data_IF_437307839281
#
_entry.id   IF_437307839281
#
_cell.length_a   1.000
_cell.length_b   1.000
_cell.length_c   1.000
_cell.angle_alpha   90.00
_cell.angle_beta   90.00
_cell.angle_gamma   90.00
#
_symmetry.space_group_name_H-M   'P 1'
#
loop_
_entity.id
_entity.type
_entity.pdbx_description
1 polymer ?
#
# COMPACT_ATOMS: atom_id res chain seq x y z
N UNK A 1 -2.39 -17.69 -6.12
CA UNK A 1 -2.47 -16.05 -5.34
C UNK A 1 -1.17 -15.30 -5.44
N UNK A 2 -1.09 -14.34 -5.19
CA UNK A 2 0.06 -13.43 -5.15
C UNK A 2 0.96 -13.77 -3.84
N UNK A 3 2.06 -14.61 -3.81
CA UNK A 3 2.69 -14.50 -2.81
C UNK A 3 4.09 -13.16 -2.48
N UNK A 4 4.28 -12.63 -1.51
CA UNK A 4 5.25 -11.79 -1.66
C UNK A 4 6.13 -12.13 -0.46
N UNK A 5 7.34 -11.68 -0.59
CA UNK A 5 8.57 -12.02 0.63
C UNK A 5 8.72 -10.64 1.21
N UNK A 6 8.13 -10.19 2.44
CA UNK A 6 7.80 -9.45 3.11
C UNK A 6 9.15 -9.07 4.04
N UNK A 7 9.40 -7.75 3.69
CA UNK A 7 11.14 -7.69 4.31
C UNK A 7 10.71 -6.16 5.03
N UNK A 8 11.12 -6.20 7.01
CA UNK A 8 10.89 -5.40 7.19
C UNK A 8 12.15 -5.17 7.83
N UNK A 9 13.09 -3.76 7.36
CA UNK A 9 14.23 -3.79 7.51
C UNK A 9 15.05 -3.91 8.76
N UNK A 10 13.93 -3.64 10.23
CA UNK A 10 14.44 -3.52 11.44
C UNK A 10 13.45 -4.58 12.18
N UNK A 11 14.03 -5.29 12.99
CA UNK A 11 13.52 -6.23 13.78
C UNK A 11 12.06 -5.04 14.35
N UNK A 12 12.96 -3.77 14.99
CA UNK A 12 11.26 -3.17 15.38
C UNK A 12 10.18 -2.97 14.76
N UNK A 13 10.74 -2.45 13.18
CA UNK A 13 9.41 -2.29 12.50
C UNK A 13 8.63 -3.50 12.31
N UNK A 14 9.73 -4.99 12.45
CA UNK A 14 8.68 -6.58 12.32
C UNK A 14 7.40 -6.56 13.61
N UNK A 15 8.04 -6.14 14.70
CA UNK A 15 7.18 -6.05 15.80
C UNK A 15 6.21 -5.32 15.90
N UNK A 16 5.99 -4.05 15.68
CA UNK A 16 5.27 -3.29 15.43
C UNK A 16 4.09 -3.23 14.40
N UNK A 17 4.32 -4.20 13.10
CA UNK A 17 3.43 -3.52 12.33
C UNK A 17 3.31 -5.29 11.68
N UNK A 18 3.94 -6.38 11.74
CA UNK A 18 4.14 -7.82 11.99
C UNK A 18 2.43 -7.97 12.26
N UNK A 19 1.75 -8.00 13.52
CA UNK A 19 1.05 -8.19 13.96
C UNK A 19 -0.74 -7.77 13.52
N UNK A 20 -0.05 -7.05 12.80
CA UNK A 20 -1.28 -5.96 12.12
C UNK A 20 -1.53 -6.20 10.86
N UNK A 21 -0.87 -7.46 10.28
CA UNK A 21 -0.85 -7.73 8.50
C UNK A 21 -2.11 -8.10 8.35
N UNK A 22 -2.93 -9.02 9.20
CA UNK A 22 -4.33 -9.24 9.18
C UNK A 22 -5.33 -8.43 8.83
N UNK A 23 -4.48 -6.90 8.26
CA UNK A 23 -6.08 -5.96 8.12
C UNK A 23 -5.85 -6.25 6.72
N UNK A 24 -4.81 -7.14 6.02
CA UNK A 24 -4.64 -6.66 4.49
C UNK A 24 -5.25 -8.28 4.18
N UNK A 25 -6.11 -8.39 3.19
CA UNK A 25 -7.04 -9.47 2.82
C UNK A 25 -5.85 -10.79 2.58
N UNK A 26 -6.19 -12.13 3.38
CA UNK A 26 -5.45 -13.37 2.98
C UNK A 26 -5.10 -13.52 1.22
N UNK A 27 -5.82 -12.74 0.50
CA UNK A 27 -5.34 -12.87 -0.90
C UNK A 27 -4.29 -13.07 -1.48
N UNK A 28 -3.45 -11.71 -0.58
CA UNK A 28 -1.89 -11.71 -0.59
C UNK A 28 -1.41 -12.55 0.99
N UNK A 29 -0.45 -13.53 0.17
CA UNK A 29 0.30 -14.74 1.30
C UNK A 29 1.61 -13.90 1.21
N UNK A 30 2.24 -14.12 2.86
CA UNK A 30 3.41 -13.29 3.04
C UNK A 30 4.45 -14.45 3.83
N UNK A 31 5.50 -14.30 3.29
CA UNK A 31 6.58 -14.99 3.87
C UNK A 31 7.59 -13.60 5.06
N UNK A 32 7.47 -13.26 6.06
CA UNK A 32 7.85 -12.20 6.60
C UNK A 32 9.32 -12.88 7.54
N UNK A 33 10.05 -11.40 6.51
CA UNK A 33 11.59 -11.11 6.96
C UNK A 33 12.36 -10.45 7.60
N UNK A 34 13.14 -10.10 8.39
CA UNK A 34 13.62 -8.85 8.77
C UNK A 34 14.99 -8.70 8.33
N UNK A 35 15.37 -7.84 7.73
CA UNK A 35 16.32 -7.05 6.90
C UNK A 35 16.06 -6.78 5.86
N UNK A 36 17.13 -6.32 5.35
CA UNK A 36 17.20 -5.78 3.66
C UNK A 36 17.32 -6.61 2.57
N UNK A 37 16.48 -6.91 1.64
CA UNK A 37 16.70 -7.48 0.12
C UNK A 37 17.34 -6.40 -0.34
N UNK A 38 17.78 -7.72 -1.74
CA UNK A 38 18.48 -6.60 -2.48
C UNK A 38 17.85 -5.43 -3.82
N UNK A 39 18.43 -4.27 -3.06
CA UNK A 39 17.92 -3.49 -3.86
C UNK A 39 18.03 -2.38 -4.82
N UNK A 40 17.60 -1.54 -5.87
CA UNK A 40 18.12 -0.13 -6.21
C UNK A 40 17.50 0.72 -5.90
N UNK A 41 18.34 1.76 -6.53
CA UNK A 41 17.84 3.09 -6.40
C UNK A 41 17.82 3.93 -7.56
N UNK A 42 16.62 4.41 -7.05
CA UNK A 42 16.00 5.79 -8.28
C UNK A 42 16.97 6.55 -8.88
N UNK A 43 16.64 7.45 -9.78
CA UNK A 43 17.38 8.04 -10.59
C UNK A 43 17.69 9.38 -9.22
N UNK A 44 19.12 9.94 -8.81
CA UNK A 44 19.61 10.89 -7.97
C UNK A 44 18.93 12.22 -8.20
N UNK A 45 18.24 12.62 -9.76
CA UNK A 45 18.12 13.88 -9.74
C UNK A 45 16.27 13.72 -9.93
N UNK A 46 15.81 13.56 -9.53
CA UNK A 46 14.65 13.41 -9.24
C UNK A 46 13.77 13.23 -8.01
N UNK A 47 13.80 14.34 -7.44
CA UNK A 47 13.92 14.75 -5.87
C UNK A 47 12.42 13.81 -5.62
N UNK A 48 11.06 13.21 -6.11
CA UNK A 48 10.11 12.68 -5.88
C UNK A 48 11.13 11.17 -5.08
N UNK A 49 12.01 10.97 -5.82
CA UNK A 49 12.96 9.39 -5.49
C UNK A 49 13.82 8.88 -5.06
N UNK A 50 14.19 9.62 -5.26
CA UNK A 50 16.02 10.21 -4.62
C UNK A 50 16.46 9.68 -3.71
N UNK A 51 17.30 8.65 -3.73
CA UNK A 51 17.47 7.88 -2.60
C UNK A 51 16.45 6.89 -2.24
N UNK A 52 15.23 6.53 -3.07
CA UNK A 52 14.49 5.67 -2.72
C UNK A 52 14.63 3.84 -2.79
N UNK A 53 14.57 3.17 -1.96
CA UNK A 53 15.36 1.79 -2.33
C UNK A 53 13.72 1.15 -3.09
N UNK A 54 13.92 0.28 -4.11
CA UNK A 54 13.38 -0.37 -4.52
C UNK A 54 13.63 -2.11 -4.50
N UNK A 55 12.97 -3.29 -4.20
CA UNK A 55 13.52 -4.23 -4.58
C UNK A 55 13.78 -4.80 -6.16
N UNK A 56 14.71 -5.65 -6.15
CA UNK A 56 15.13 -5.78 -7.46
C UNK A 56 14.08 -6.89 -7.58
N UNK A 57 14.21 -8.42 -6.81
CA UNK A 57 13.84 -9.30 -6.41
C UNK A 57 11.71 -9.27 -6.61
N UNK A 58 11.16 -10.01 -8.09
CA UNK A 58 9.52 -9.63 -8.20
C UNK A 58 9.41 -11.02 -6.70
N UNK A 59 8.38 -10.39 -6.63
CA UNK A 59 7.64 -10.55 -5.28
C UNK A 59 8.21 -10.59 -4.19
N UNK A 60 8.63 -9.38 -4.13
CA UNK A 60 8.73 -8.87 -3.27
C UNK A 60 9.00 -7.60 -2.73
N UNK A 61 8.17 -7.28 -1.10
CA UNK A 61 7.55 -6.01 -0.22
C UNK A 61 8.71 -5.71 0.48
N UNK A 62 9.34 -4.23 0.06
CA UNK A 62 10.36 -3.68 1.60
C UNK A 62 9.95 -2.31 2.23
N UNK A 63 9.76 -2.71 3.10
CA UNK A 63 9.32 -1.71 4.50
C UNK A 63 10.36 -1.28 4.92
N UNK A 64 10.58 0.32 5.20
CA UNK A 64 12.06 0.51 5.86
C UNK A 64 11.60 2.20 6.32
N UNK A 65 12.60 2.57 7.57
CA UNK A 65 12.47 3.32 7.94
C UNK A 65 13.62 4.66 7.87
N UNK A 66 14.27 4.64 6.85
CA UNK A 66 15.28 5.48 6.77
C UNK A 66 15.53 6.80 6.37
N UNK A 67 15.90 7.56 7.11
CA UNK A 67 16.08 9.34 6.72
C UNK A 67 16.54 9.29 5.38
N UNK A 68 15.66 8.97 4.39
CA UNK A 68 15.94 9.14 2.69
C UNK A 68 15.63 10.54 2.54
N UNK A 69 16.07 11.36 1.51
CA UNK A 69 15.79 13.08 1.10
C UNK A 69 14.27 12.53 0.03
N UNK A 70 14.19 11.08 -0.52
CA UNK A 70 13.09 11.01 -1.23
C UNK A 70 11.90 11.43 -0.52
N UNK A 71 11.02 12.05 -1.44
CA UNK A 71 9.40 12.33 -0.68
C UNK A 71 8.79 11.11 -1.01
N UNK A 72 8.77 10.56 -1.96
CA UNK A 72 8.23 9.37 -2.32
C UNK A 72 8.10 8.64 -0.69
N UNK A 73 6.61 8.14 -0.54
CA UNK A 73 6.16 7.15 0.76
C UNK A 73 6.04 5.95 0.50
N UNK A 74 5.89 5.47 -0.63
CA UNK A 74 5.76 4.44 -1.05
C UNK A 74 5.72 4.32 -3.11
N UNK A 75 5.72 3.13 -3.37
CA UNK A 75 5.84 2.91 -4.72
C UNK A 75 5.61 1.45 -5.36
N UNK A 76 4.89 0.46 -5.93
CA UNK A 76 4.41 -0.27 -6.14
C UNK A 76 4.31 -0.69 -7.75
N UNK A 77 4.73 -1.43 -8.61
CA UNK A 77 4.96 -2.41 -10.00
C UNK A 77 5.49 -3.34 -9.92
N UNK A 78 5.08 -4.11 -11.18
CA UNK A 78 5.90 -5.74 -11.27
C UNK A 78 5.97 -6.27 -10.59
N UNK A 79 4.83 -6.66 -9.61
CA UNK A 79 4.87 -7.57 -8.51
C UNK A 79 6.09 -7.57 -7.12
N UNK A 80 6.44 -6.01 -7.23
CA UNK A 80 6.94 -5.47 -6.21
C UNK A 80 6.76 -4.35 -5.13
N UNK A 81 6.88 -3.65 -4.13
CA UNK A 81 6.68 -2.94 -3.26
C UNK A 81 7.29 -2.63 -2.53
N UNK A 82 7.82 -0.91 -2.17
CA UNK A 82 8.34 -0.40 -1.50
C UNK A 82 7.48 0.77 -0.50
N UNK A 83 8.11 0.42 0.98
CA UNK A 83 7.01 1.61 1.51
C UNK A 83 7.93 1.82 3.06
N UNK A 84 7.81 3.39 2.79
CA UNK A 84 8.82 4.20 4.36
C UNK A 84 7.82 4.52 5.46
N UNK A 85 7.88 4.03 5.94
CA UNK A 85 7.33 4.38 7.40
C UNK A 85 8.75 5.29 7.96
N UNK A 86 8.04 6.26 8.48
CA UNK A 86 8.20 7.76 8.95
C UNK A 86 8.21 8.02 10.68
N UNK A 87 8.99 8.61 11.47
CA UNK A 87 9.10 8.53 13.36
C UNK A 87 7.82 9.02 13.31
N UNK A 88 6.56 9.96 12.27
CA UNK A 88 5.61 10.43 12.80
C UNK A 88 4.39 9.72 12.08
N UNK A 89 4.58 8.44 11.17
CA UNK A 89 3.63 8.00 10.91
C UNK A 89 3.29 6.99 12.74
N UNK A 90 2.42 7.38 13.28
CA UNK A 90 2.16 6.94 14.58
C UNK A 90 1.07 5.80 14.85
N UNK A 91 0.19 5.50 13.97
CA UNK A 91 -0.63 5.04 13.61
C UNK A 91 -0.89 3.93 12.51
N UNK A 92 -0.71 2.93 13.40
CA UNK A 92 -0.29 1.39 12.40
C UNK A 92 -1.30 1.10 11.61
N UNK A 93 -2.44 1.58 11.67
CA UNK A 93 -3.68 0.69 10.80
C UNK A 93 -3.06 1.91 9.17
N UNK A 94 -3.08 2.90 9.54
CA UNK A 94 -2.55 4.09 8.20
C UNK A 94 -1.42 3.36 7.53
N UNK A 95 -0.17 2.96 7.96
CA UNK A 95 1.22 2.47 7.54
C UNK A 95 0.65 0.79 7.00
N UNK A 96 0.20 0.00 7.46
CA UNK A 96 -0.35 -1.11 7.04
C UNK A 96 -1.36 -0.16 5.52
N UNK A 97 -2.40 0.52 5.89
CA UNK A 97 -2.79 0.74 4.65
C UNK A 97 -2.33 1.18 2.76
N UNK A 98 -0.91 1.92 3.69
CA UNK A 98 -0.03 2.10 2.99
C UNK A 98 0.47 0.79 2.22
N UNK A 99 0.85 -0.33 2.74
CA UNK A 99 1.36 -1.64 2.54
C UNK A 99 0.45 -1.95 1.21
N UNK A 100 -0.61 -1.98 1.62
CA UNK A 100 -2.04 -2.76 1.29
C UNK A 100 -1.88 -2.15 -0.31
N UNK A 101 -2.31 -0.36 -0.21
CA UNK A 101 -2.00 0.28 -1.42
C UNK A 101 -1.01 0.01 -2.16
N UNK A 102 0.42 -0.02 -1.95
CA UNK A 102 1.58 -0.50 -2.53
C UNK A 102 1.43 -1.64 -3.32
N UNK A 103 1.00 -2.93 -2.54
CA UNK A 103 0.66 -4.09 -3.04
C UNK A 103 -0.50 -4.04 -4.24
N UNK A 104 -1.54 -3.83 -3.97
CA UNK A 104 -2.45 -3.46 -4.84
C UNK A 104 -1.82 -2.81 -6.40
N UNK A 105 -0.95 -2.06 -6.42
CA UNK A 105 -0.61 -1.52 -7.17
C UNK A 105 0.72 -2.21 -7.57
N UNK A 106 1.21 -2.86 -7.01
CA UNK A 106 1.99 -4.25 -7.88
C UNK A 106 1.36 -5.18 -8.83
N UNK A 107 0.09 -5.45 -8.36
CA UNK A 107 -0.12 -6.31 -8.96
C UNK A 107 -1.45 -5.67 -9.93
N UNK A 108 -1.39 -4.57 -10.44
CA UNK A 108 -1.71 -3.89 -11.71
C UNK A 108 -3.08 -3.34 -11.30
N UNK A 109 -3.59 -3.18 -9.70
CA UNK A 109 -4.57 -2.36 -9.35
C UNK A 109 -4.63 -1.32 -9.03
N UNK A 110 -5.80 0.20 -9.68
CA UNK A 110 -5.49 1.23 -9.53
C UNK A 110 -6.04 2.49 -8.10
N UNK A 111 -4.63 1.63 -7.08
CA UNK A 111 -5.38 2.48 -5.47
C UNK A 111 -5.54 3.57 -5.37
N UNK A 112 -4.90 4.38 -6.56
CA UNK A 112 -5.44 6.24 -6.62
C UNK A 112 -6.63 6.76 -6.79
N UNK A 113 -7.12 5.39 -7.24
CA UNK A 113 -8.60 5.92 -8.02
C UNK A 113 -9.89 5.89 -7.51
N UNK A 114 -9.90 6.14 -6.12
CA UNK A 114 -10.90 5.88 -5.09
C UNK A 114 -11.71 6.25 -5.81
N UNK A 115 -11.92 7.93 -6.03
CA UNK A 115 -13.01 8.96 -6.41
C UNK A 115 -13.76 8.56 -7.21
N UNK A 116 -12.50 8.70 -8.56
CA UNK A 116 -12.96 8.34 -9.92
C UNK A 116 -13.58 7.08 -10.25
N UNK A 117 -13.44 6.00 -9.32
CA UNK A 117 -14.28 4.78 -9.37
C UNK A 117 -15.61 4.61 -8.83
N UNK A 118 -15.72 5.63 -7.70
CA UNK A 118 -16.51 5.42 -6.61
C UNK A 118 -18.17 5.05 -6.89
N UNK A 119 -18.53 4.94 -8.11
CA UNK A 119 -19.75 4.64 -8.88
C UNK A 119 -19.31 2.76 -8.99
N UNK A 120 -18.40 2.31 -9.00
CA UNK A 120 -17.83 0.71 -9.23
C UNK A 120 -18.18 0.73 -7.66
N UNK A 121 -17.40 0.65 -6.59
CA UNK A 121 -17.08 -0.34 -5.25
C UNK A 121 -18.14 0.49 -4.25
N UNK A 122 -18.75 1.67 -4.29
CA UNK A 122 -20.05 1.91 -3.51
C UNK A 122 -21.48 1.92 -3.64
N UNK A 123 -22.11 0.94 -2.92
CA UNK A 123 -23.12 0.48 -2.64
C UNK A 123 -24.28 2.15 -2.94
N UNK A 124 -25.36 2.03 -3.10
CA UNK A 124 -25.82 3.42 -3.32
C UNK A 124 -26.25 4.12 -1.86
N UNK A 125 -26.48 3.19 -0.74
CA UNK A 125 -26.34 3.86 0.85
C UNK A 125 -25.23 4.79 1.21
N UNK A 126 -24.11 3.68 0.52
CA UNK A 126 -22.53 4.80 1.10
C UNK A 126 -22.47 6.24 0.11
N UNK A 127 -23.08 6.05 -0.96
CA UNK A 127 -22.79 7.28 -1.93
C UNK A 127 -23.62 8.42 -1.31
N UNK A 128 -24.57 7.80 -0.79
CA UNK A 128 -25.48 8.88 0.40
C UNK A 128 -24.48 9.53 1.51
N UNK A 129 -23.79 8.31 2.02
CA UNK A 129 -22.92 9.14 2.95
C UNK A 129 -21.73 9.38 2.76
N UNK A 130 -21.20 8.82 1.52
CA UNK A 130 -19.89 9.56 1.25
C UNK A 130 -20.41 11.35 0.86
N UNK A 131 -21.36 11.04 -0.09
CA UNK A 131 -22.05 12.96 -0.34
C UNK A 131 -22.17 13.81 1.04
N UNK A 132 -23.14 13.41 1.64
CA UNK A 132 -23.16 13.77 2.93
C UNK A 132 -21.97 14.17 3.84
N UNK A 133 -20.77 13.30 3.64
CA UNK A 133 -19.59 13.32 4.33
C UNK A 133 -18.32 14.73 3.63
N UNK A 134 -18.66 14.53 2.39
CA UNK A 134 -18.48 15.50 1.46
C UNK A 134 -18.68 16.90 1.89
N UNK A 135 -19.78 17.09 1.95
CA UNK A 135 -20.96 18.30 1.96
C UNK A 135 -20.72 19.20 3.32
N UNK A 136 -19.54 17.86 4.43
CA UNK A 136 -19.46 18.48 5.76
C UNK A 136 -17.63 18.85 5.82
N UNK A 137 -17.43 19.15 4.15
CA UNK A 137 -15.80 19.43 3.96
C UNK A 137 -14.96 18.24 4.50
N UNK A 138 -15.10 17.17 5.20
CA UNK A 138 -14.31 16.05 5.88
C UNK A 138 -13.79 15.65 4.69
N UNK A 139 -12.21 15.32 5.36
CA UNK A 139 -11.84 14.32 4.38
C UNK A 139 -11.64 13.06 4.29
N UNK A 140 -11.85 12.73 3.23
CA UNK A 140 -12.05 11.78 2.16
C UNK A 140 -11.35 10.66 2.21
N UNK A 141 -10.02 11.18 2.02
CA UNK A 141 -8.93 10.45 2.50
C UNK A 141 -8.69 9.92 4.45
N UNK A 142 -9.85 8.79 4.51
CA UNK A 142 -9.68 8.30 5.95
C UNK A 142 -9.87 6.97 5.92
N UNK A 143 -8.99 5.89 6.67
CA UNK A 143 -8.49 4.68 6.71
C UNK A 143 -9.73 3.75 6.59
N UNK A 144 -11.15 4.28 6.79
CA UNK A 144 -12.54 3.60 6.53
C UNK A 144 -12.76 3.67 5.06
N UNK A 145 -12.79 4.55 4.34
CA UNK A 145 -12.93 4.54 3.11
C UNK A 145 -11.66 3.68 2.27
N UNK A 146 -10.36 3.95 2.43
CA UNK A 146 -9.30 2.62 1.83
C UNK A 146 -9.99 1.78 2.10
N UNK A 147 -9.81 0.92 3.23
CA UNK A 147 -10.57 -0.10 3.70
C UNK A 147 -11.27 -0.60 2.72
N UNK A 148 -12.24 -0.02 2.12
CA UNK A 148 -13.46 -0.79 1.59
C UNK A 148 -13.15 -0.31 -0.01
N UNK A 149 -12.69 0.65 -0.28
CA UNK A 149 -11.54 0.48 -2.24
C UNK A 149 -10.71 -0.48 -2.18
N UNK A 150 -10.06 -0.58 -1.48
CA UNK A 150 -8.79 -1.73 -1.20
C UNK A 150 -9.40 -2.90 -1.22
N UNK A 151 -10.54 -3.63 -0.30
CA UNK A 151 -11.20 -4.62 -0.11
C UNK A 151 -11.83 -4.92 -1.77
N UNK A 152 -12.28 -4.11 -2.12
CA UNK A 152 -13.11 -4.18 -3.70
C UNK A 152 -12.30 -4.90 -4.80
N UNK A 153 -11.00 -3.59 -4.94
CA UNK A 153 -9.92 -3.89 -5.35
C UNK A 153 -9.14 -4.77 -5.37
N UNK A 154 -9.04 -5.72 -4.13
CA UNK A 154 -8.49 -7.31 -4.11
C UNK A 154 -9.76 -7.91 -4.66
N UNK A 155 -10.52 -7.99 -4.42
CA UNK A 155 -11.75 -8.92 -4.89
C UNK A 155 -11.86 -9.00 -6.42
N UNK A 156 -11.37 -7.91 -7.14
CA UNK A 156 -11.31 -7.62 -8.22
C UNK A 156 -10.16 -8.36 -8.89
N UNK A 157 -8.93 -8.01 -8.39
CA UNK A 157 -7.84 -8.96 -8.37
C UNK A 157 -7.74 -10.24 -8.62
N UNK A 158 -8.94 -11.03 -7.31
CA UNK A 158 -8.54 -12.57 -7.24
C UNK A 158 -9.73 -12.71 -8.15
N UNK A 159 -10.55 -12.24 -9.08
CA UNK A 159 -11.44 -12.72 -9.83
C UNK A 159 -10.55 -12.63 -11.70
N UNK A 160 -9.66 -12.08 -11.62
CA UNK A 160 -8.97 -11.64 -12.67
C UNK A 160 -9.45 -10.74 -13.37
N UNK A 161 -10.28 -9.43 -12.83
CA UNK A 161 -10.54 -8.60 -13.69
C UNK A 161 -9.61 -7.05 -13.40
N UNK A 162 -8.38 -7.58 -13.61
CA UNK A 162 -6.92 -6.51 -14.01
C UNK A 162 -6.03 -6.92 -14.78
N UNK A 163 -5.93 -7.59 -16.00
CA UNK A 163 -4.97 -8.00 -16.53
C UNK A 163 -5.65 -7.77 -18.26
N UNK A 164 -6.16 -6.72 -18.60
CA UNK A 164 -6.45 -6.24 -19.96
C UNK A 164 -5.18 -5.34 -20.26
#
# INVERSE_FOLDING_TARGET
MPHFDLFFKTEDLRRRLEPRLGLIPPFFEFTVRTGTPEVRYFDPNDPMWKDFPFPVPEGTVYVFDDDIPARALGGGMQNRASVRVRPKDTDDEVVILSIWHEILHAVGQPADDMVGRAGEWQSASERLIWAAWQSLSRPIDVPFWHRKFYAWLTERAASGEGER
#
